data_IF_420390177047
#
_entry.id   IF_420390177047
#
_cell.length_a   1.000
_cell.length_b   1.000
_cell.length_c   1.000
_cell.angle_alpha   90.00
_cell.angle_beta   90.00
_cell.angle_gamma   90.00
#
_symmetry.space_group_name_H-M   'P 1'
#
loop_
_entity.id
_entity.type
_entity.pdbx_description
1 polymer ?
#
# COMPACT_ATOMS: atom_id res chain seq x y z
N UNK A 1 4.01 5.95 -1.13
CA UNK A 1 3.08 7.01 -1.18
C UNK A 1 1.49 7.80 -1.96
N UNK A 2 1.67 7.10 -3.07
CA UNK A 2 0.19 6.96 -3.62
C UNK A 2 -0.85 6.99 -3.34
N UNK A 3 -1.13 5.43 -2.43
CA UNK A 3 -1.92 5.52 -1.33
C UNK A 3 -2.54 6.35 -0.11
N UNK A 4 -1.61 6.85 0.54
CA UNK A 4 -1.42 7.74 1.60
C UNK A 4 -1.91 9.05 0.61
N UNK A 5 -1.58 9.43 -0.42
CA UNK A 5 -2.26 11.18 -0.98
C UNK A 5 -3.71 10.49 -1.86
N UNK A 6 -3.66 9.42 -2.05
CA UNK A 6 -5.28 8.98 -2.26
C UNK A 6 -6.40 9.37 -1.17
N UNK A 7 -6.23 8.00 0.33
CA UNK A 7 -6.50 8.58 1.28
C UNK A 7 -6.90 9.64 2.11
N UNK A 8 -5.55 10.93 1.95
CA UNK A 8 -5.70 12.28 2.33
C UNK A 8 -6.80 12.91 1.82
N UNK A 9 -6.66 12.78 0.55
CA UNK A 9 -7.86 13.13 -0.77
C UNK A 9 -9.38 12.92 -0.33
N UNK A 10 -9.30 11.83 -0.39
CA UNK A 10 -10.79 10.80 0.46
C UNK A 10 -11.40 11.34 1.47
N UNK A 11 -10.52 12.04 2.62
CA UNK A 11 -10.77 12.57 4.02
C UNK A 11 -11.39 13.44 3.51
N UNK A 12 -10.36 14.30 2.79
CA UNK A 12 -10.52 15.82 2.73
C UNK A 12 -12.10 15.95 1.84
N UNK A 13 -12.18 15.03 0.95
CA UNK A 13 -13.32 15.69 0.26
C UNK A 13 -14.38 15.19 1.20
N UNK A 14 -14.44 14.63 1.96
CA UNK A 14 -15.66 13.77 3.10
C UNK A 14 -15.74 15.14 3.66
N UNK A 15 -14.67 15.86 4.91
CA UNK A 15 -14.66 16.99 5.34
C UNK A 15 -15.87 17.63 5.17
N UNK A 16 -14.91 18.51 3.88
CA UNK A 16 -15.57 19.21 3.14
C UNK A 16 -17.10 19.32 2.70
N UNK A 17 -17.75 17.65 1.96
CA UNK A 17 -18.87 17.34 1.51
C UNK A 17 -19.55 17.64 3.18
N UNK A 18 -19.38 17.23 4.29
CA UNK A 18 -19.83 17.40 5.46
C UNK A 18 -20.21 18.95 5.99
N UNK A 19 -19.03 19.60 5.54
CA UNK A 19 -19.67 21.31 5.69
C UNK A 19 -19.98 21.94 5.57
N UNK A 20 -20.89 21.78 4.44
CA UNK A 20 -21.89 22.69 3.68
C UNK A 20 -21.41 23.69 2.41
N UNK A 21 -20.07 23.35 2.44
CA UNK A 21 -19.33 24.16 1.29
C UNK A 21 -19.30 23.19 0.04
N UNK A 22 -20.28 23.17 -0.99
CA UNK A 22 -19.88 22.96 -2.40
C UNK A 22 -18.54 23.22 -2.81
N UNK A 23 -17.68 22.19 -2.74
CA UNK A 23 -16.30 22.05 -3.11
C UNK A 23 -16.82 22.44 -5.19
N UNK A 24 -15.89 23.85 -5.69
CA UNK A 24 -16.33 24.31 -6.79
C UNK A 24 -15.17 23.38 -7.70
N UNK A 25 -15.10 22.18 -8.84
CA UNK A 25 -14.66 21.80 -9.76
C UNK A 25 -13.18 22.05 -9.39
N UNK A 26 -12.43 23.67 -9.45
CA UNK A 26 -11.46 23.81 -9.98
C UNK A 26 -10.89 23.86 -8.64
N UNK A 27 -11.32 24.31 -7.50
CA UNK A 27 -10.73 23.98 -5.73
C UNK A 27 -9.75 22.78 -6.02
N UNK A 28 -10.52 21.61 -6.18
CA UNK A 28 -10.77 19.92 -5.81
C UNK A 28 -9.21 19.66 -7.09
N UNK A 29 -9.62 19.97 -8.17
CA UNK A 29 -8.43 19.69 -9.72
C UNK A 29 -6.91 20.31 -8.83
N UNK A 30 -6.79 21.74 -8.53
CA UNK A 30 -5.81 22.92 -7.80
C UNK A 30 -5.58 21.65 -6.62
N UNK A 31 -6.35 21.28 -5.39
CA UNK A 31 -5.81 20.77 -4.50
C UNK A 31 -5.03 19.44 -4.94
N UNK A 32 -5.61 18.38 -5.68
CA UNK A 32 -5.37 17.22 -6.59
C UNK A 32 -3.31 17.64 -7.28
N UNK A 33 -3.68 18.50 -8.02
CA UNK A 33 -2.42 19.01 -8.32
C UNK A 33 -1.42 19.15 -7.38
N UNK A 34 -1.27 20.11 -6.82
CA UNK A 34 -0.44 20.18 -5.46
C UNK A 34 -0.02 19.33 -4.63
N UNK A 35 -0.98 18.50 -4.56
CA UNK A 35 -0.71 17.05 -3.62
C UNK A 35 0.01 16.15 -4.70
N UNK A 36 0.15 16.29 -5.75
CA UNK A 36 0.88 15.29 -6.63
C UNK A 36 2.26 15.56 -7.28
N UNK A 37 2.63 16.69 -7.33
CA UNK A 37 4.02 17.36 -6.90
C UNK A 37 5.03 16.62 -6.53
N UNK A 38 4.60 16.34 -4.94
CA UNK A 38 5.12 15.34 -4.02
C UNK A 38 6.02 14.32 -4.43
N UNK A 39 5.60 13.62 -5.09
CA UNK A 39 5.30 12.00 -5.55
C UNK A 39 5.71 12.52 -6.87
N UNK A 40 5.69 13.71 -8.17
CA UNK A 40 6.61 13.83 -9.19
C UNK A 40 7.74 13.99 -8.81
N UNK A 41 7.76 14.89 -7.71
CA UNK A 41 9.72 15.20 -7.40
C UNK A 41 10.15 14.16 -6.59
N UNK A 42 9.39 13.05 -5.89
CA UNK A 42 11.02 11.45 -5.71
C UNK A 42 10.61 11.17 -6.50
N UNK A 43 9.58 10.93 -8.08
CA UNK A 43 9.90 9.91 -8.96
C UNK A 43 11.54 11.03 -9.87
N UNK A 44 11.15 12.19 -9.49
CA UNK A 44 12.25 12.34 -10.82
C UNK A 44 13.97 12.71 -9.92
N UNK A 45 13.53 13.12 -9.00
CA UNK A 45 15.26 13.71 -8.37
C UNK A 45 16.11 12.76 -8.58
N UNK A 46 15.83 11.30 -8.60
CA UNK A 46 17.13 10.47 -8.89
C UNK A 46 17.91 10.23 -9.60
N UNK A 47 17.04 10.55 -10.65
CA UNK A 47 17.30 11.30 -12.34
C UNK A 47 18.01 12.40 -12.37
N UNK A 48 18.33 13.02 -11.77
CA UNK A 48 18.44 14.53 -11.53
C UNK A 48 20.65 14.07 -11.42
N UNK A 49 20.41 13.48 -10.46
CA UNK A 49 22.25 13.20 -10.09
C UNK A 49 22.50 12.43 -11.41
N UNK A 50 24.00 12.23 -11.84
CA UNK A 50 24.89 11.82 -12.70
C UNK A 50 24.68 10.00 -11.77
N UNK A 51 24.21 9.45 -13.12
CA UNK A 51 24.14 8.17 -11.93
C UNK A 51 25.48 7.21 -12.48
N UNK A 52 26.72 7.31 -11.78
CA UNK A 52 27.84 6.76 -11.46
C UNK A 52 27.91 5.35 -11.22
N UNK A 53 27.36 4.51 -12.23
CA UNK A 53 27.37 3.07 -11.77
C UNK A 53 28.62 2.30 -11.22
N UNK A 54 29.74 2.76 -12.29
CA UNK A 54 31.36 2.39 -11.82
C UNK A 54 31.62 2.93 -10.47
N UNK A 55 31.26 4.02 -9.73
CA UNK A 55 31.82 4.25 -8.70
C UNK A 55 31.07 3.89 -7.46
N UNK A 56 29.45 4.01 -8.05
CA UNK A 56 28.87 3.19 -6.84
C UNK A 56 29.66 1.33 -6.58
N UNK A 57 29.82 0.85 -7.60
CA UNK A 57 30.10 -0.35 -7.75
C UNK A 57 31.24 -0.37 -7.01
N UNK A 58 32.43 0.33 -7.55
CA UNK A 58 33.82 0.15 -7.27
C UNK A 58 33.34 0.51 -5.35
N UNK A 59 33.09 1.15 -4.97
CA UNK A 59 32.86 1.41 -3.50
C UNK A 59 31.83 0.43 -2.81
N UNK A 60 30.85 -0.34 -3.62
CA UNK A 60 30.18 -1.25 -2.68
C UNK A 60 30.81 -2.61 -2.64
N UNK A 61 31.96 -3.16 -3.75
CA UNK A 61 32.99 -3.74 -3.34
C UNK A 61 34.24 -3.86 -2.56
N UNK A 62 34.76 -2.52 -2.68
CA UNK A 62 35.27 -1.87 -1.47
C UNK A 62 34.79 -2.06 0.16
N UNK A 63 33.39 -2.02 0.27
CA UNK A 63 32.89 -1.72 1.21
C UNK A 63 32.31 -3.12 1.75
N UNK A 64 32.03 -3.72 0.99
CA UNK A 64 31.28 -5.17 1.41
C UNK A 64 32.38 -6.23 0.36
N UNK A 65 33.38 -6.40 0.61
CA UNK A 65 34.20 -7.64 0.35
C UNK A 65 33.76 -9.20 0.06
N UNK A 66 32.98 -9.12 0.95
CA UNK A 66 32.40 -10.68 1.35
C UNK A 66 31.58 -11.22 0.11
N UNK A 67 30.81 -9.83 0.25
CA UNK A 67 29.89 -9.73 -1.15
C UNK A 67 29.97 -10.38 -2.40
N UNK A 68 29.61 -10.97 -3.26
CA UNK A 68 29.93 -11.91 -4.55
C UNK A 68 29.14 -10.33 -5.56
N UNK A 69 29.50 -9.04 -5.33
CA UNK A 69 28.89 -7.94 -6.40
C UNK A 69 28.76 -7.47 -7.30
N UNK A 70 30.26 -8.46 -7.79
CA UNK A 70 30.71 -8.67 -9.22
C UNK A 70 29.64 -9.02 -9.97
N UNK A 71 28.76 -10.64 -9.61
CA UNK A 71 27.57 -11.31 -10.23
C UNK A 71 26.26 -10.24 -10.77
N UNK A 72 26.10 -9.18 -9.92
CA UNK A 72 25.13 -8.56 -10.41
C UNK A 72 25.11 -7.44 -11.09
N UNK A 73 26.42 -7.55 -11.89
CA UNK A 73 26.65 -6.40 -13.21
C UNK A 73 26.35 -4.47 -12.49
N UNK A 74 26.92 -3.87 -12.82
CA UNK A 74 26.88 -2.10 -12.86
C UNK A 74 25.22 -2.25 -12.11
N UNK A 75 25.79 -1.37 -10.82
CA UNK A 75 24.13 -1.09 -10.45
C UNK A 75 24.22 0.55 -10.22
N UNK A 76 23.06 0.93 -9.89
CA UNK A 76 22.65 2.41 -9.48
C UNK A 76 22.36 2.86 -7.90
N UNK A 77 23.16 4.04 -7.52
CA UNK A 77 23.25 4.49 -6.16
C UNK A 77 23.59 5.10 -6.48
N UNK A 78 23.43 6.35 -5.50
CA UNK A 78 24.05 7.61 -4.76
C UNK A 78 25.35 7.40 -4.49
N UNK A 79 26.34 8.14 -4.87
CA UNK A 79 28.12 7.81 -5.26
C UNK A 79 28.46 8.70 -3.42
N UNK A 80 27.18 9.30 -2.52
CA UNK A 80 27.67 9.28 -1.45
C UNK A 80 26.54 9.73 -0.73
N UNK A 81 26.41 8.91 0.69
CA UNK A 81 25.46 9.12 1.89
C UNK A 81 25.28 10.07 1.94
N UNK A 82 26.46 11.72 1.89
CA UNK A 82 26.85 12.86 2.44
C UNK A 82 26.14 13.69 1.00
N UNK A 83 25.57 13.15 0.06
CA UNK A 83 24.84 13.98 -0.90
C UNK A 83 23.57 14.84 -0.80
N UNK A 84 23.39 16.25 -0.83
CA UNK A 84 22.00 16.93 0.01
C UNK A 84 21.22 16.58 -0.96
N UNK A 85 21.15 15.58 -2.17
CA UNK A 85 19.93 15.24 -2.67
C UNK A 85 19.90 13.49 -1.91
N UNK A 86 20.33 12.82 -1.71
CA UNK A 86 20.15 11.91 -0.92
C UNK A 86 19.53 11.72 0.13
N UNK A 87 20.27 12.71 1.03
CA UNK A 87 19.89 13.23 2.51
C UNK A 87 18.24 13.49 1.88
N UNK A 88 17.87 14.47 1.43
CA UNK A 88 16.34 15.25 0.95
C UNK A 88 16.20 14.14 0.45
N UNK A 89 15.56 13.29 -0.22
CA UNK A 89 14.87 12.53 -1.22
C UNK A 89 14.60 11.59 0.23
N UNK A 90 15.69 10.82 1.05
CA UNK A 90 15.23 9.60 1.98
C UNK A 90 14.77 10.53 3.22
N UNK A 91 15.20 11.84 3.54
CA UNK A 91 14.17 13.00 5.04
C UNK A 91 12.87 12.96 4.11
N UNK A 92 12.25 13.07 3.01
CA UNK A 92 10.99 13.45 2.30
C UNK A 92 10.40 12.11 2.13
N UNK A 93 10.93 11.12 1.84
CA UNK A 93 10.46 9.51 2.14
C UNK A 93 10.25 8.68 2.90
N UNK A 94 10.66 9.39 4.69
CA UNK A 94 10.12 8.59 5.69
C UNK A 94 9.73 9.74 6.01
N UNK A 95 9.74 11.09 6.15
CA UNK A 95 8.79 12.27 6.89
C UNK A 95 7.59 12.00 6.61
N UNK A 96 7.44 11.86 5.17
CA UNK A 96 5.63 11.64 4.62
C UNK A 96 5.34 10.62 5.72
N UNK A 97 5.42 8.67 5.33
CA UNK A 97 4.74 8.49 6.42
C UNK A 97 4.66 8.09 8.11
N UNK A 98 5.67 9.07 8.39
CA UNK A 98 5.33 9.45 9.99
C UNK A 98 4.45 10.68 10.58
N UNK A 99 4.24 11.59 9.75
CA UNK A 99 3.30 12.81 9.60
C UNK A 99 2.22 12.74 9.08
N UNK A 100 1.93 11.91 8.02
CA UNK A 100 0.87 11.89 7.37
C UNK A 100 -0.24 11.25 8.37
N UNK A 101 -0.28 10.24 8.72
CA UNK A 101 -0.97 9.34 10.10
C UNK A 101 -1.76 10.65 10.70
N UNK A 102 -0.69 11.37 11.59
CA UNK A 102 -1.18 12.34 12.15
C UNK A 102 -1.81 13.08 11.97
N UNK A 103 -1.77 13.81 10.34
CA UNK A 103 -2.64 14.54 9.81
C UNK A 103 -3.84 14.29 10.08
N UNK A 104 -4.03 12.48 9.21
CA UNK A 104 -5.05 11.86 9.03
C UNK A 104 -5.91 11.63 10.42
N UNK A 105 -5.07 11.73 11.40
CA UNK A 105 -5.57 11.22 13.23
C UNK A 105 -6.81 12.54 13.47
N UNK A 106 -5.94 13.72 12.76
CA UNK A 106 -6.31 14.97 13.28
C UNK A 106 -7.86 14.85 12.52
N UNK A 107 -7.80 15.13 10.48
CA UNK A 107 -9.10 15.42 10.14
C UNK A 107 -10.08 14.47 10.70
N UNK A 108 -10.03 13.34 11.49
CA UNK A 108 -10.85 11.92 11.52
C UNK A 108 -11.67 12.41 12.88
N UNK A 109 -10.78 13.40 13.96
CA UNK A 109 -11.29 13.86 14.95
C UNK A 109 -12.78 15.25 14.46
N UNK A 110 -11.92 15.85 13.49
CA UNK A 110 -13.07 16.99 12.80
C UNK A 110 -14.30 16.44 12.40
N UNK A 111 -14.05 15.46 11.30
CA UNK A 111 -15.19 14.72 10.69
C UNK A 111 -15.99 14.32 11.83
N UNK A 112 -15.35 13.45 12.45
CA UNK A 112 -16.50 12.99 13.71
C UNK A 112 -17.29 13.88 14.49
N UNK A 113 -16.44 15.17 14.88
CA UNK A 113 -16.81 16.53 15.08
C UNK A 113 -18.01 17.03 14.76
N UNK A 114 -18.10 17.48 13.61
CA UNK A 114 -18.65 17.83 12.94
C UNK A 114 -20.08 16.83 12.17
N UNK A 115 -20.28 14.96 12.22
CA UNK A 115 -20.91 14.18 12.70
C UNK A 115 -22.04 14.59 13.89
N UNK A 116 -21.44 14.67 14.79
CA UNK A 116 -21.96 14.91 16.07
C UNK A 116 -22.96 15.90 16.72
N UNK A 117 -22.24 17.35 15.75
CA UNK A 117 -22.58 18.77 15.65
C UNK A 117 -23.98 18.56 15.09
N UNK A 118 -23.62 17.90 13.23
CA UNK A 118 -25.03 18.26 12.48
C UNK A 118 -26.04 17.04 12.61
N UNK A 119 -26.78 16.90 13.57
CA UNK A 119 -27.11 16.08 14.04
C UNK A 119 -28.35 15.46 13.30
N UNK A 120 -29.10 16.41 12.37
CA UNK A 120 -30.16 16.67 11.49
C UNK A 120 -29.76 16.14 9.96
N UNK A 121 -29.02 16.15 9.98
CA UNK A 121 -28.34 16.19 8.45
C UNK A 121 -28.60 15.21 7.32
N UNK A 122 -27.78 13.95 8.20
CA UNK A 122 -27.73 12.75 7.27
C UNK A 122 -28.30 11.63 8.08
N UNK A 123 -29.21 10.48 7.37
CA UNK A 123 -29.61 9.24 7.26
C UNK A 123 -28.47 7.97 8.67
N UNK A 124 -29.19 7.92 9.48
CA UNK A 124 -28.32 6.70 10.25
C UNK A 124 -27.24 6.30 9.39
N UNK A 125 -27.61 5.25 8.19
CA UNK A 125 -27.05 4.07 7.49
C UNK A 125 -25.90 5.13 6.73
N UNK A 126 -26.39 6.66 6.40
CA UNK A 126 -24.96 7.36 6.09
C UNK A 126 -23.95 7.36 6.84
N UNK A 127 -24.18 7.88 7.80
CA UNK A 127 -23.53 7.86 9.06
C UNK A 127 -22.60 6.90 9.71
N UNK A 128 -23.16 5.57 9.31
CA UNK A 128 -22.60 4.21 9.68
C UNK A 128 -21.93 3.69 8.74
N UNK A 129 -21.94 3.90 7.56
CA UNK A 129 -20.85 3.71 6.60
C UNK A 129 -19.81 4.67 6.58
N UNK A 130 -20.03 6.27 6.50
CA UNK A 130 -19.12 6.90 6.64
C UNK A 130 -17.42 6.94 8.30
N UNK A 131 -18.21 6.05 9.52
CA UNK A 131 -17.52 6.00 10.27
C UNK A 131 -16.90 4.77 9.92
N UNK A 132 -17.65 3.66 9.24
CA UNK A 132 -17.15 2.46 8.35
C UNK A 132 -15.94 2.57 7.91
N UNK A 133 -15.87 3.66 6.99
CA UNK A 133 -14.96 4.15 6.20
C UNK A 133 -13.52 4.62 6.63
N UNK A 134 -14.22 5.79 7.61
CA UNK A 134 -13.04 6.41 8.30
C UNK A 134 -12.37 5.61 9.10
N UNK A 135 -12.86 4.34 9.63
CA UNK A 135 -12.18 3.60 10.30
C UNK A 135 -10.97 2.71 9.66
N UNK A 136 -11.61 2.04 7.95
CA UNK A 136 -10.73 1.77 7.05
C UNK A 136 -9.75 2.56 6.93
N UNK A 137 -9.42 3.76 5.99
CA UNK A 137 -8.98 4.83 6.21
C UNK A 137 -7.70 5.05 7.21
N UNK A 138 -7.91 4.72 8.11
CA UNK A 138 -7.21 4.81 9.84
C UNK A 138 -6.31 4.09 9.72
N UNK A 139 -6.50 2.95 9.32
CA UNK A 139 -6.04 1.46 9.63
C UNK A 139 -4.95 1.43 8.13
N UNK A 140 -5.14 1.84 7.22
CA UNK A 140 -4.25 2.02 5.97
C UNK A 140 -3.56 3.30 5.85
N UNK A 141 -4.06 4.39 6.87
CA UNK A 141 -2.74 5.58 6.98
C UNK A 141 -1.45 5.01 7.93
N UNK A 142 -2.38 4.46 9.43
CA UNK A 142 -1.23 3.97 10.29
C UNK A 142 -0.35 2.65 9.62
N UNK A 143 -0.91 2.08 8.67
CA UNK A 143 -0.17 0.98 8.30
C UNK A 143 1.41 1.32 7.69
N UNK A 144 1.51 2.47 7.10
CA UNK A 144 2.75 2.78 7.27
C UNK A 144 3.63 2.94 8.53
N UNK A 145 3.42 3.50 9.68
CA UNK A 145 3.87 3.82 10.52
C UNK A 145 4.00 2.36 11.48
N UNK A 146 3.40 1.49 11.09
CA UNK A 146 3.72 -0.03 11.62
C UNK A 146 4.95 -0.82 10.88
N UNK A 147 4.64 -0.29 9.61
CA UNK A 147 5.43 -1.42 8.28
C UNK A 147 7.18 -0.64 8.00
N UNK A 148 6.89 0.38 8.02
CA UNK A 148 7.77 1.53 7.15
C UNK A 148 8.84 1.95 8.15
N UNK A 149 8.38 2.63 8.91
CA UNK A 149 8.64 3.61 10.25
C UNK A 149 10.00 2.83 11.06
N UNK A 150 9.45 1.70 10.98
CA UNK A 150 10.56 1.04 12.22
C UNK A 150 12.09 0.32 11.28
N UNK A 151 11.36 0.05 9.85
CA UNK A 151 12.47 -0.25 9.48
C UNK A 151 13.43 0.31 8.32
N UNK A 152 12.49 2.18 8.79
CA UNK A 152 13.28 2.94 8.19
C UNK A 152 14.40 3.91 8.87
N UNK A 153 13.87 3.81 9.99
CA UNK A 153 14.95 4.06 11.19
C UNK A 153 16.24 3.09 11.63
N UNK A 154 16.20 1.58 11.37
CA UNK A 154 16.73 1.02 11.48
C UNK A 154 17.90 1.23 10.19
N UNK A 155 17.06 1.29 9.47
CA UNK A 155 18.09 1.48 8.13
C UNK A 155 19.31 3.11 8.00
N UNK A 156 18.14 4.27 8.83
CA UNK A 156 19.29 4.82 8.97
C UNK A 156 20.17 5.36 10.24
N UNK A 157 20.43 3.91 10.91
CA UNK A 157 21.17 3.68 12.10
C UNK A 157 22.39 3.10 11.72
N UNK A 158 21.78 2.37 10.87
CA UNK A 158 22.93 1.41 10.33
C UNK A 158 23.67 1.86 9.08
N UNK A 159 22.99 2.97 8.27
CA UNK A 159 23.86 3.86 7.64
C UNK A 159 24.62 5.10 7.92
N UNK A 160 24.56 5.60 9.38
CA UNK A 160 25.23 6.37 9.94
C UNK A 160 26.23 6.07 11.21
N UNK A 161 26.12 4.37 11.61
CA UNK A 161 26.87 3.51 12.35
C UNK A 161 27.91 2.91 11.60
N UNK A 162 27.98 2.51 10.19
CA UNK A 162 28.50 1.75 9.70
C UNK A 162 28.16 0.38 9.72
N UNK A 163 27.21 -0.20 10.61
CA UNK A 163 27.18 -1.82 11.20
C UNK A 163 26.47 -2.24 9.92
N UNK A 164 27.02 -3.46 9.24
CA UNK A 164 26.18 -3.87 8.40
C UNK A 164 25.51 -5.36 8.82
N UNK A 165 23.91 -5.08 8.56
CA UNK A 165 22.94 -6.07 8.96
C UNK A 165 22.25 -6.25 7.92
N UNK A 166 22.59 -7.77 7.03
CA UNK A 166 22.31 -9.14 5.99
C UNK A 166 20.81 -8.70 6.30
N UNK A 167 20.56 -9.23 7.45
CA UNK A 167 18.68 -9.32 7.71
C UNK A 167 18.16 -8.33 7.52
N UNK A 168 18.50 -6.83 7.39
CA UNK A 168 18.13 -5.61 7.08
C UNK A 168 17.49 -5.31 5.95
N UNK A 169 18.40 -6.14 4.37
CA UNK A 169 18.28 -6.11 3.45
C UNK A 169 17.10 -6.70 2.63
N UNK A 170 16.31 -8.48 3.33
CA UNK A 170 15.23 -8.72 3.49
C UNK A 170 14.69 -8.37 3.58
N UNK A 171 14.70 -7.91 5.27
CA UNK A 171 13.51 -7.47 5.89
C UNK A 171 12.93 -6.13 5.25
N UNK A 172 13.96 -5.33 4.82
CA UNK A 172 13.25 -4.17 4.01
C UNK A 172 12.50 -4.49 3.12
N UNK A 173 12.46 -5.37 2.19
CA UNK A 173 11.59 -5.61 1.06
C UNK A 173 10.42 -6.58 1.73
N UNK A 174 10.23 -7.10 2.64
CA UNK A 174 9.38 -7.37 3.44
C UNK A 174 8.55 -6.22 4.05
N UNK A 175 9.09 -5.43 4.70
CA UNK A 175 8.25 -4.48 5.36
C UNK A 175 7.87 -3.40 4.18
N UNK A 176 8.78 -3.19 3.44
CA UNK A 176 8.18 -2.28 2.35
C UNK A 176 6.59 -2.76 1.34
N UNK A 177 6.83 -3.80 1.33
CA UNK A 177 5.95 -4.74 0.57
C UNK A 177 4.63 -5.09 1.30
N UNK A 178 4.68 -5.74 2.55
CA UNK A 178 3.51 -5.54 3.38
C UNK A 178 2.13 -5.25 3.56
N UNK A 179 2.44 -3.41 3.07
CA UNK A 179 1.42 -2.53 3.29
C UNK A 179 0.47 -2.55 2.10
N UNK A 180 0.99 -3.22 0.95
CA UNK A 180 0.30 -3.34 -0.30
C UNK A 180 -0.53 -4.89 -0.47
N UNK A 181 -0.05 -5.73 0.69
CA UNK A 181 -1.17 -6.40 0.85
C UNK A 181 -2.33 -6.59 2.16
N UNK A 182 -1.70 -5.81 2.99
CA UNK A 182 -2.68 -5.19 4.14
C UNK A 182 -3.98 -4.28 3.56
N UNK A 183 -3.49 -3.49 2.68
CA UNK A 183 -4.49 -2.43 1.96
C UNK A 183 -5.60 -2.67 1.18
N UNK A 184 -5.42 -3.99 0.50
CA UNK A 184 -6.80 -4.68 -0.04
C UNK A 184 -7.36 -5.23 1.05
N UNK A 185 -6.81 -5.94 2.39
CA UNK A 185 -7.66 -6.95 2.80
C UNK A 185 -8.17 -5.54 3.89
N UNK A 186 -7.70 -4.92 4.28
CA UNK A 186 -8.41 -3.68 5.12
C UNK A 186 -9.89 -3.14 4.03
N UNK A 187 -9.37 -3.12 3.20
CA UNK A 187 -10.71 -2.63 2.04
C UNK A 187 -11.91 -3.50 1.95
N UNK A 188 -11.44 -4.87 1.76
CA UNK A 188 -12.58 -6.07 1.77
C UNK A 188 -13.51 -6.07 2.82
N UNK A 189 -12.18 -6.07 4.18
CA UNK A 189 -13.04 -6.07 5.67
C UNK A 189 -14.07 -5.15 6.16
N UNK A 190 -13.75 -4.17 5.77
CA UNK A 190 -13.80 -2.67 6.00
C UNK A 190 -15.20 -2.10 4.76
N UNK A 191 -15.14 -2.87 3.57
CA UNK A 191 -16.03 -1.88 3.00
C UNK A 191 -17.12 -2.98 2.46
N UNK A 192 -17.83 -2.40 2.85
CA UNK A 192 -19.49 -3.52 2.64
C UNK A 192 -19.96 -3.86 1.50
N UNK A 193 -20.33 -2.86 0.54
CA UNK A 193 -20.22 -3.74 -1.27
C UNK A 193 -19.02 -4.71 -1.29
N UNK A 194 -17.96 -4.66 -0.97
CA UNK A 194 -16.47 -5.45 -1.17
C UNK A 194 -16.93 -6.80 -0.89
N UNK A 195 -17.29 -6.64 0.78
CA UNK A 195 -17.43 -7.98 1.63
C UNK A 195 -18.79 -8.62 1.19
N UNK A 196 -19.23 -8.26 0.36
CA UNK A 196 -20.58 -8.97 0.04
C UNK A 196 -20.82 -9.28 -1.16
N UNK A 197 -19.48 -8.75 -2.31
CA UNK A 197 -19.56 -9.28 -3.34
C UNK A 197 -18.50 -10.72 -3.11
N UNK A 198 -17.84 -10.64 -2.53
CA UNK A 198 -16.29 -11.61 -2.48
C UNK A 198 -17.22 -12.89 -1.78
N UNK A 199 -18.24 -12.40 -0.29
CA UNK A 199 -18.74 -13.48 0.18
C UNK A 199 -19.51 -14.82 -0.70
N UNK A 200 -20.40 -13.61 -1.64
CA UNK A 200 -21.10 -14.15 -2.94
C UNK A 200 -20.60 -14.77 -4.44
N UNK A 201 -19.29 -14.52 -4.17
CA UNK A 201 -18.39 -15.57 -5.20
C UNK A 201 -17.69 -15.96 -4.45
N UNK A 202 -17.00 -16.03 -3.33
CA UNK A 202 -16.27 -17.42 -3.13
C UNK A 202 -18.01 -18.52 -2.84
N UNK A 203 -19.13 -18.19 -2.50
CA UNK A 203 -20.30 -19.29 -2.11
C UNK A 203 -20.67 -19.85 -3.53
N UNK A 204 -19.89 -19.03 -4.76
CA UNK A 204 -20.74 -18.96 -6.29
C UNK A 204 -19.46 -20.34 -6.41
N UNK A 205 -18.53 -20.06 -5.71
CA UNK A 205 -17.11 -21.31 -6.53
C UNK A 205 -17.36 -22.78 -5.53
N UNK A 206 -17.79 -22.26 -4.31
CA UNK A 206 -17.81 -23.71 -3.82
C UNK A 206 -18.87 -24.42 -4.07
N UNK A 207 -19.71 -23.75 -4.43
CA UNK A 207 -20.84 -24.19 -5.05
C UNK A 207 -21.23 -25.22 -6.65
N UNK A 208 -20.05 -24.38 -7.31
CA UNK A 208 -19.66 -24.56 -8.56
C UNK A 208 -18.85 -26.03 -8.49
N UNK A 209 -18.29 -25.90 -7.49
CA UNK A 209 -16.71 -27.40 -7.07
C UNK A 209 -17.65 -28.37 -6.45
N UNK A 210 -18.97 -28.05 -5.84
CA UNK A 210 -19.70 -29.26 -5.43
C UNK A 210 -20.20 -29.86 -5.86
N UNK A 211 -20.82 -28.98 -6.86
CA UNK A 211 -21.79 -29.94 -7.92
C UNK A 211 -21.03 -30.73 -9.24
N UNK A 212 -19.56 -29.99 -9.61
CA UNK A 212 -18.70 -30.99 -9.87
C UNK A 212 -18.30 -32.14 -9.72
N UNK A 213 -17.76 -32.07 -8.30
CA UNK A 213 -17.76 -33.58 -7.39
C UNK A 213 -18.65 -34.00 -7.82
N UNK A 214 -20.18 -34.10 -7.68
CA UNK A 214 -21.05 -34.60 -7.50
C UNK A 214 -21.46 -35.15 -8.76
N UNK A 215 -21.49 -34.47 -9.72
CA UNK A 215 -21.86 -34.60 -10.60
C UNK A 215 -20.96 -36.17 -11.60
N UNK A 216 -19.42 -35.86 -11.00
CA UNK A 216 -18.20 -36.79 -11.37
C UNK A 216 -18.34 -38.35 -10.48
N UNK A 217 -18.94 -37.96 -9.11
CA UNK A 217 -19.19 -39.19 -8.38
C UNK A 217 -20.60 -39.87 -8.49
N UNK A 218 -21.47 -39.21 -9.76
CA UNK A 218 -22.40 -39.88 -10.48
C UNK A 218 -22.57 -40.58 -11.31
N UNK A 219 -20.98 -40.19 -12.16
CA UNK A 219 -21.03 -41.02 -12.99
C UNK A 219 -21.03 -42.07 -13.37
N UNK A 220 -22.22 -42.38 -14.05
CA UNK A 220 -22.29 -44.55 -14.16
C UNK A 220 -21.11 -44.67 -14.87
N UNK A 221 -20.75 -46.27 -14.47
CA UNK A 221 -19.52 -47.04 -14.44
C UNK A 221 -19.78 -47.72 -15.57
N UNK A 222 -20.82 -47.34 -16.96
CA UNK A 222 -21.28 -47.99 -17.55
C UNK A 222 -20.17 -47.50 -19.06
N UNK A 223 -19.15 -46.59 -18.61
CA UNK A 223 -18.01 -46.51 -19.88
C UNK A 223 -16.74 -47.61 -19.61
N UNK A 224 -17.06 -48.50 -18.43
CA UNK A 224 -15.65 -49.78 -18.47
C UNK A 224 -16.23 -51.14 -18.53
N UNK A 225 -17.49 -51.13 -18.99
CA UNK A 225 -18.01 -52.45 -19.23
C UNK A 225 -18.09 -52.67 -20.63
N UNK A 226 -18.33 -51.53 -21.56
CA UNK A 226 -18.92 -51.69 -23.10
C UNK A 226 -17.29 -51.64 -23.60
N UNK A 227 -16.41 -52.24 -22.95
CA UNK A 227 -15.21 -52.31 -23.47
C UNK A 227 -14.89 -54.06 -23.78
N UNK A 228 -15.49 -54.76 -22.73
CA UNK A 228 -15.07 -55.93 -22.62
C UNK A 228 -16.02 -57.63 -23.36
N UNK A 229 -17.18 -57.31 -23.80
CA UNK A 229 -18.03 -57.50 -24.47
C UNK A 229 -17.74 -58.06 -26.12
N UNK A 230 -16.74 -57.07 -26.89
CA UNK A 230 -16.05 -57.31 -27.86
C UNK A 230 -15.11 -58.26 -28.51
N UNK A 231 -15.20 -59.21 -27.82
CA UNK A 231 -13.79 -60.17 -27.94
C UNK A 231 -14.88 -61.63 -27.32
N UNK A 232 -15.47 -62.33 -29.10
CA UNK A 232 -16.14 -63.20 -28.40
C UNK A 232 -16.04 -63.73 -29.87
#
# INVERSE_FOLDING_TARGET
MNVAIGIFHSMYFRYRLIGTEALTRTRVKLNLLITTILPIILAITPYIAPLRFDTVMEVAIREHPDHNLEEYGPFGGFSSTSDPVFVINSLILYAVPFFLPIVIMYWKHLILKAFNSHGGGFTDKTRSSSRLLLKALTVQALMPLVCIVPIGLLYFVVQFTGQELVALEYLFAVFVTLPFIIDPICTIYFVVPYRKWIIEQCRGHIRSAWIDHNVAADAPISLTVARVTDVG
#
